data_IF_864417821819
#
_entry.id   IF_864417821819
#
_cell.length_a   1.000
_cell.length_b   1.000
_cell.length_c   1.000
_cell.angle_alpha   90.00
_cell.angle_beta   90.00
_cell.angle_gamma   90.00
#
_symmetry.space_group_name_H-M   'P 1'
#
loop_
_entity.id
_entity.type
_entity.pdbx_description
1 polymer ?
#
# COMPACT_ATOMS: atom_id res chain seq x y z
N UNK A 1 4.16 38.62 7.93
CA UNK A 1 3.28 37.49 7.05
C UNK A 1 2.18 37.55 7.04
N UNK A 2 1.80 37.75 6.02
CA UNK A 2 -0.06 38.21 6.12
C UNK A 2 -0.34 36.85 4.81
N UNK A 3 -1.03 36.55 4.57
CA UNK A 3 -1.92 35.82 3.35
C UNK A 3 -2.03 34.35 3.49
N UNK A 4 -1.33 33.44 4.14
CA UNK A 4 -1.86 31.87 4.38
C UNK A 4 -3.00 31.44 5.34
N UNK A 5 -4.04 31.78 5.14
CA UNK A 5 -4.99 30.98 5.64
C UNK A 5 -5.29 29.59 5.97
N UNK A 6 -5.77 28.95 6.91
CA UNK A 6 -5.83 27.78 6.63
C UNK A 6 -6.81 26.43 5.46
N UNK A 7 -7.31 27.60 5.48
CA UNK A 7 -8.59 27.49 4.05
C UNK A 7 -7.60 27.32 2.94
N UNK A 8 -6.86 28.34 2.47
CA UNK A 8 -6.14 28.61 1.21
C UNK A 8 -4.83 27.39 1.43
N UNK A 9 -4.63 26.95 2.18
CA UNK A 9 -3.24 25.86 2.34
C UNK A 9 -4.24 24.42 1.62
N UNK A 10 -5.88 24.37 2.58
CA UNK A 10 -6.17 22.89 1.88
C UNK A 10 -7.00 23.04 0.26
N UNK A 11 -6.97 24.57 -0.03
CA UNK A 11 -7.06 24.43 -1.48
C UNK A 11 -6.27 24.00 -2.37
N UNK A 12 -5.26 24.64 -2.19
CA UNK A 12 -3.68 24.05 -2.68
C UNK A 12 -3.62 22.22 -2.55
N UNK A 13 -3.95 22.09 -1.81
CA UNK A 13 -3.94 20.58 -1.33
C UNK A 13 -5.21 19.66 -2.32
N UNK A 14 -5.90 20.46 -2.21
CA UNK A 14 -7.13 19.86 -3.19
C UNK A 14 -7.05 20.07 -4.82
N UNK A 15 -6.62 20.73 -4.89
CA UNK A 15 -6.02 21.47 -6.37
C UNK A 15 -4.75 20.55 -7.13
N UNK A 16 -3.66 20.63 -6.02
CA UNK A 16 -2.87 19.44 -6.01
C UNK A 16 -3.05 17.93 -6.40
N UNK A 17 -4.61 17.35 -5.26
CA UNK A 17 -4.68 16.47 -5.60
C UNK A 17 -5.68 15.81 -6.45
N UNK A 18 -6.43 17.16 -6.77
CA UNK A 18 -6.95 17.03 -8.51
C UNK A 18 -5.96 16.80 -9.68
N UNK A 19 -4.77 17.61 -9.77
CA UNK A 19 -3.93 17.61 -10.48
C UNK A 19 -3.28 16.53 -10.65
N UNK A 20 -3.00 15.69 -9.30
CA UNK A 20 -2.46 14.01 -9.50
C UNK A 20 -3.37 13.39 -9.91
N UNK A 21 -4.62 13.34 -9.64
CA UNK A 21 -5.38 12.50 -9.81
C UNK A 21 -5.97 12.41 -11.33
N UNK A 22 -5.83 13.49 -12.31
CA UNK A 22 -6.05 13.89 -13.26
C UNK A 22 -4.62 13.23 -14.57
N UNK A 23 -3.37 13.51 -13.85
CA UNK A 23 -1.81 12.86 -14.38
C UNK A 23 -1.72 11.60 -14.31
N UNK A 24 -3.05 10.81 -13.27
CA UNK A 24 -3.11 9.71 -12.75
C UNK A 24 -3.71 8.62 -14.14
N UNK A 25 -5.16 9.36 -14.24
CA UNK A 25 -6.24 8.95 -14.93
C UNK A 25 -5.93 8.91 -16.49
N UNK A 26 -4.81 9.72 -16.86
CA UNK A 26 -4.67 10.52 -18.35
C UNK A 26 -4.00 8.78 -18.52
N UNK A 27 -3.13 8.01 -17.63
CA UNK A 27 -1.97 6.89 -18.40
C UNK A 27 -2.56 5.83 -17.45
N UNK A 28 -2.92 5.21 -17.88
CA UNK A 28 -3.68 3.56 -17.33
C UNK A 28 -2.57 2.69 -17.80
N UNK A 29 -1.45 2.82 -17.01
CA UNK A 29 -0.20 2.17 -17.36
C UNK A 29 -0.52 0.67 -16.18
N UNK A 30 0.07 -0.52 -16.96
CA UNK A 30 0.47 -1.88 -16.22
C UNK A 30 1.92 -2.10 -16.17
N UNK A 31 2.35 -2.81 -15.50
CA UNK A 31 3.79 -2.98 -15.38
C UNK A 31 4.08 -4.35 -14.70
N UNK A 32 5.55 -4.96 -15.18
CA UNK A 32 5.69 -6.13 -14.68
C UNK A 32 6.14 -6.39 -13.22
N UNK A 33 5.59 -7.73 -12.60
CA UNK A 33 5.67 -7.91 -11.92
C UNK A 33 7.19 -7.45 -11.23
N UNK A 34 7.04 -7.55 -9.90
CA UNK A 34 8.56 -6.79 -9.26
C UNK A 34 9.54 -8.13 -9.25
N UNK A 35 9.08 -9.53 -9.21
CA UNK A 35 9.64 -11.02 -8.96
C UNK A 35 9.89 -11.43 -7.67
N UNK A 36 9.45 -10.47 -6.69
CA UNK A 36 8.72 -10.46 -5.36
C UNK A 36 7.70 -11.56 -5.26
N UNK A 37 8.07 -12.62 -4.15
CA UNK A 37 6.62 -13.60 -4.05
C UNK A 37 5.89 -12.87 -2.97
N UNK A 38 4.12 -13.51 -3.80
CA UNK A 38 2.87 -13.03 -2.69
C UNK A 38 3.40 -13.65 -1.69
N UNK A 39 2.86 -13.51 -0.19
CA UNK A 39 2.32 -13.94 0.43
C UNK A 39 0.98 -14.06 1.56
N UNK A 40 0.87 -15.33 2.44
CA UNK A 40 -0.51 -15.63 2.40
C UNK A 40 -0.21 -16.38 3.97
N UNK A 41 -0.51 -15.71 4.68
CA UNK A 41 -0.95 -16.69 6.12
C UNK A 41 -2.16 -16.80 6.86
N UNK A 42 -2.30 -18.00 7.23
CA UNK A 42 -3.60 -18.53 7.79
C UNK A 42 -3.30 -18.46 9.31
N UNK A 43 -4.67 -17.99 9.65
CA UNK A 43 -4.63 -18.14 11.17
C UNK A 43 -6.23 -18.29 11.67
N UNK A 44 -5.61 -18.50 13.24
CA UNK A 44 -7.41 -19.45 13.95
C UNK A 44 -7.70 -20.48 12.52
N UNK A 45 -8.88 -21.40 12.81
CA UNK A 45 -9.45 -22.68 12.61
C UNK A 45 -11.08 -22.31 12.15
N UNK A 46 -10.73 -23.01 11.32
CA UNK A 46 -12.24 -22.59 9.86
C UNK A 46 -13.52 -23.17 9.92
N UNK A 47 -13.52 -23.27 11.28
CA UNK A 47 -14.31 -24.02 12.14
C UNK A 47 -14.76 -23.14 13.48
N UNK A 48 -14.25 -22.02 13.67
CA UNK A 48 -14.03 -20.90 14.64
C UNK A 48 -14.16 -19.51 14.11
N UNK A 49 -14.43 -18.60 14.81
CA UNK A 49 -15.25 -17.23 14.24
C UNK A 49 -14.09 -16.34 14.04
N UNK A 50 -12.37 -16.70 15.21
CA UNK A 50 -11.24 -16.03 14.91
C UNK A 50 -10.45 -16.42 13.32
N UNK A 51 -11.37 -17.41 12.53
CA UNK A 51 -10.41 -17.61 11.04
C UNK A 51 -10.13 -16.07 10.22
N UNK A 52 -8.92 -15.68 10.04
CA UNK A 52 -8.20 -14.50 9.53
C UNK A 52 -7.74 -15.45 8.24
N UNK A 53 -7.49 -15.10 6.73
CA UNK A 53 -6.40 -15.15 6.00
C UNK A 53 -5.88 -13.94 5.43
N UNK A 54 -4.97 -13.64 5.52
CA UNK A 54 -3.64 -12.31 5.61
C UNK A 54 -3.30 -12.52 4.26
N UNK A 55 -3.30 -11.72 3.13
CA UNK A 55 -2.61 -12.19 1.69
C UNK A 55 -2.36 -10.31 1.45
N UNK A 56 -0.69 -10.94 0.67
CA UNK A 56 -0.08 -9.81 0.47
C UNK A 56 0.48 -9.67 -1.23
N UNK A 57 -0.19 -9.06 -1.83
CA UNK A 57 0.08 -9.36 -3.55
C UNK A 57 0.69 -7.57 -3.97
N UNK A 58 1.15 -7.90 -5.22
CA UNK A 58 1.57 -6.24 -5.82
C UNK A 58 0.43 -6.21 -6.69
N UNK A 59 0.46 -4.50 -6.79
CA UNK A 59 -0.34 -3.68 -7.31
C UNK A 59 0.18 -3.31 -8.40
N UNK A 60 -0.24 -4.08 -9.89
CA UNK A 60 0.71 -3.78 -11.36
C UNK A 60 -0.28 -2.92 -12.33
N UNK A 61 -1.12 -1.80 -11.63
CA UNK A 61 -1.77 -1.06 -12.49
C UNK A 61 -1.65 0.40 -11.77
N UNK A 62 -1.44 1.46 -12.17
CA UNK A 62 -2.30 3.12 -12.18
C UNK A 62 -3.70 2.58 -11.49
N UNK A 63 -4.57 2.33 -11.93
CA UNK A 63 -6.00 1.96 -11.72
C UNK A 63 -5.87 1.17 -10.47
N UNK A 64 -5.18 0.30 -9.97
CA UNK A 64 -5.11 -0.31 -8.79
C UNK A 64 -4.56 0.19 -7.19
N UNK A 65 -3.44 1.07 -7.53
CA UNK A 65 -3.20 1.98 -6.91
C UNK A 65 -4.32 3.15 -6.59
N UNK A 66 -4.86 3.61 -7.24
CA UNK A 66 -5.93 4.44 -7.44
C UNK A 66 -6.70 3.62 -6.23
N UNK A 67 -7.16 2.53 -6.52
CA UNK A 67 -8.35 2.44 -6.07
C UNK A 67 -7.95 2.02 -4.78
N UNK A 68 -6.31 0.98 -4.46
CA UNK A 68 -6.18 1.24 -3.19
C UNK A 68 -6.19 2.67 -2.38
N UNK A 69 -5.64 3.76 -3.17
CA UNK A 69 -5.89 4.69 -2.21
C UNK A 69 -6.99 5.80 -2.11
N UNK A 70 -7.79 5.30 -3.26
CA UNK A 70 -9.29 5.59 -2.27
C UNK A 70 -9.91 5.07 -1.26
N UNK A 71 -9.67 3.67 -0.92
CA UNK A 71 -9.85 2.55 -0.19
C UNK A 71 -9.44 2.70 1.56
N UNK A 72 -8.35 3.07 1.16
CA UNK A 72 -7.25 3.56 2.42
C UNK A 72 -6.73 5.17 2.32
N UNK A 73 -7.40 5.85 2.37
CA UNK A 73 -7.71 7.69 1.73
C UNK A 73 -6.12 7.79 1.74
N UNK A 74 -5.22 7.68 1.12
CA UNK A 74 -3.93 8.17 1.04
C UNK A 74 -3.53 8.05 -0.34
N UNK A 75 -2.36 8.59 -0.50
CA UNK A 75 -2.05 8.97 -2.01
C UNK A 75 -1.03 7.84 -2.99
N UNK A 76 -1.60 6.64 -2.32
CA UNK A 76 -0.14 5.78 -3.26
C UNK A 76 -0.48 5.92 -4.84
N UNK A 77 -1.45 6.20 -5.42
CA UNK A 77 -1.44 6.83 -6.70
C UNK A 77 -0.44 7.21 -7.41
N UNK A 78 0.15 8.07 -6.43
CA UNK A 78 1.38 9.19 -7.06
C UNK A 78 2.56 8.03 -7.37
N UNK A 79 2.90 6.76 -7.10
CA UNK A 79 3.70 5.87 -7.21
C UNK A 79 3.63 5.19 -8.54
N UNK A 80 2.56 5.15 -9.20
CA UNK A 80 2.53 4.53 -10.18
C UNK A 80 4.01 4.58 -11.66
N UNK A 81 4.21 5.70 -11.54
CA UNK A 81 5.39 6.27 -12.67
C UNK A 81 7.02 5.52 -11.91
N UNK A 82 6.99 5.32 -10.50
CA UNK A 82 8.10 4.73 -9.63
C UNK A 82 7.80 3.16 -10.44
N UNK A 83 7.00 2.50 -10.15
CA UNK A 83 6.36 0.79 -10.26
C UNK A 83 6.75 0.78 -11.66
N UNK A 84 5.87 1.74 -12.27
CA UNK A 84 6.11 1.32 -14.01
C UNK A 84 8.27 1.28 -14.39
N UNK A 85 8.90 2.23 -13.85
CA UNK A 85 10.11 2.04 -14.13
C UNK A 85 10.97 1.07 -13.18
N UNK A 86 10.39 0.24 -12.02
CA UNK A 86 10.52 -1.01 -11.63
C UNK A 86 11.24 -0.75 -10.60
N UNK A 87 11.64 0.84 -10.29
CA UNK A 87 12.31 1.23 -9.11
C UNK A 87 12.05 0.85 -7.74
N UNK A 88 10.37 0.96 -7.56
CA UNK A 88 9.52 -0.22 -6.29
C UNK A 88 8.65 -0.39 -6.66
N UNK A 89 8.04 -1.31 -5.88
CA UNK A 89 6.72 -2.35 -5.94
C UNK A 89 6.03 -1.46 -4.89
N UNK A 90 4.41 -1.35 -5.12
CA UNK A 90 3.49 -1.11 -4.28
C UNK A 90 2.79 -2.46 -3.98
N UNK A 91 2.44 -3.11 -2.64
CA UNK A 91 1.47 -3.99 -2.16
C UNK A 91 0.50 -3.98 -1.57
N UNK A 92 -0.48 -4.19 -1.60
CA UNK A 92 -1.39 -4.47 -0.64
C UNK A 92 -1.69 -5.88 0.45
N UNK A 93 -2.04 -5.39 1.20
CA UNK A 93 -1.89 -6.54 2.62
C UNK A 93 -3.73 -6.35 3.22
N UNK A 94 -4.28 -7.51 2.58
CA UNK A 94 -5.51 -7.75 3.19
C UNK A 94 -5.96 -8.87 3.93
N UNK A 95 -7.00 -8.49 4.91
CA UNK A 95 -7.48 -9.48 5.77
C UNK A 95 -8.93 -10.51 5.49
N UNK A 96 -8.85 -11.20 5.13
CA UNK A 96 -10.09 -12.28 4.70
C UNK A 96 -10.64 -12.90 6.32
N UNK A 97 -11.75 -12.60 6.96
CA UNK A 97 -12.73 -13.23 7.78
C UNK A 97 -14.05 -13.79 7.29
N UNK A 98 -14.64 -14.11 8.28
CA UNK A 98 -16.20 -14.51 7.53
C UNK A 98 -17.19 -13.29 7.04
N UNK A 99 -17.05 -12.25 7.75
CA UNK A 99 -17.03 -10.75 7.69
C UNK A 99 -16.86 -9.84 6.29
N UNK A 100 -15.92 -10.75 5.30
CA UNK A 100 -15.43 -10.54 4.23
C UNK A 100 -13.79 -9.78 4.37
N UNK A 101 -13.85 -9.04 3.18
CA UNK A 101 -12.34 -8.64 2.90
C UNK A 101 -12.50 -7.20 3.04
N UNK A 102 -11.11 -6.99 4.27
CA UNK A 102 -10.79 -5.74 4.34
C UNK A 102 -9.33 -5.36 4.06
N UNK A 103 -8.91 -4.35 3.31
CA UNK A 103 -7.41 -3.35 3.29
C UNK A 103 -6.90 -3.32 4.48
N UNK A 104 -6.04 -3.99 4.98
CA UNK A 104 -4.98 -3.91 6.45
C UNK A 104 -3.91 -2.19 5.83
N UNK A 105 -3.28 -2.90 4.82
CA UNK A 105 -1.93 -1.69 4.84
C UNK A 105 -1.97 -1.75 3.03
N UNK A 106 -0.72 -0.81 2.85
CA UNK A 106 -0.32 -0.46 1.70
C UNK A 106 1.01 -0.22 2.38
N UNK A 107 2.08 -1.44 1.38
CA UNK A 107 3.43 -1.33 1.69
C UNK A 107 4.54 -1.07 0.05
N UNK A 108 5.41 -0.38 0.43
CA UNK A 108 6.39 -0.04 -0.45
C UNK A 108 7.15 -0.71 -0.51
N UNK A 109 7.99 -1.51 -1.44
CA UNK A 109 9.14 -2.02 -1.49
C UNK A 109 10.33 -1.30 -2.45
N UNK A 110 11.35 -0.71 -1.92
CA UNK A 110 12.38 -0.85 -2.89
C UNK A 110 12.81 -1.83 -3.70
N UNK A 111 12.87 -2.17 -4.75
CA UNK A 111 13.17 -3.34 -5.76
C UNK A 111 14.61 -3.37 -5.51
N UNK A 112 15.33 -2.60 -5.84
CA UNK A 112 16.71 -2.76 -6.15
C UNK A 112 17.68 -3.32 -4.77
N UNK A 113 17.36 -2.87 -3.66
CA UNK A 113 17.76 -3.11 -2.36
C UNK A 113 16.69 -4.06 -1.54
N UNK A 114 15.78 -4.78 -1.99
CA UNK A 114 15.08 -5.72 -1.09
C UNK A 114 14.47 -4.82 -0.10
N UNK A 115 14.09 -3.74 0.25
CA UNK A 115 13.79 -3.00 1.18
C UNK A 115 12.34 -2.74 1.34
N UNK A 116 11.64 -3.00 2.65
CA UNK A 116 10.19 -2.70 2.89
C UNK A 116 10.61 -1.05 3.25
N UNK A 117 10.33 -0.09 2.82
CA UNK A 117 10.40 1.32 2.71
C UNK A 117 9.43 1.92 3.97
N UNK A 118 8.06 1.29 3.36
CA UNK A 118 6.82 1.95 3.97
C UNK A 118 6.08 1.48 4.28
N UNK A 119 5.13 1.09 5.21
CA UNK A 119 3.89 0.60 5.37
C UNK A 119 3.02 1.52 6.16
N UNK A 120 1.54 1.65 5.69
CA UNK A 120 0.78 2.70 5.93
C UNK A 120 -0.47 2.43 5.71
N UNK A 121 -1.50 2.17 6.73
CA UNK A 121 -2.73 1.55 6.87
C UNK A 121 -3.85 2.96 6.20
N UNK A 122 -5.09 2.96 6.49
CA UNK A 122 -5.85 3.76 6.46
C UNK A 122 -5.81 5.24 6.93
N UNK A 123 -5.50 6.31 5.98
CA UNK A 123 -5.58 7.31 7.10
C UNK A 123 -3.51 7.81 6.97
N UNK A 124 -3.07 7.42 5.87
CA UNK A 124 -1.62 6.97 6.79
C UNK A 124 -1.33 6.54 7.99
N UNK A 125 -1.79 6.08 8.65
CA UNK A 125 -1.84 5.46 10.10
C UNK A 125 -0.55 4.43 10.20
N UNK A 126 0.44 4.48 10.93
CA UNK A 126 1.32 3.70 11.01
C UNK A 126 0.69 2.21 11.37
N UNK A 127 1.25 0.73 10.97
CA UNK A 127 1.21 -0.39 11.18
C UNK A 127 0.78 -0.77 12.36
N UNK A 128 0.16 -1.70 13.01
CA UNK A 128 -0.21 -1.97 14.44
C UNK A 128 0.79 -3.28 14.66
N UNK A 129 1.22 -3.68 15.84
CA UNK A 129 1.93 -4.99 15.99
C UNK A 129 2.11 -5.92 15.39
N UNK A 130 0.87 -6.29 15.72
CA UNK A 130 0.15 -7.56 14.33
C UNK A 130 0.25 -7.17 13.00
N UNK A 131 0.41 -6.40 12.25
CA UNK A 131 0.14 -6.57 11.28
C UNK A 131 1.74 -6.02 11.00
N UNK A 132 2.70 -5.60 11.78
CA UNK A 132 4.35 -5.83 11.72
C UNK A 132 4.66 -6.93 11.52
N UNK A 133 4.48 -8.09 12.39
CA UNK A 133 4.47 -9.33 12.75
C UNK A 133 4.15 -9.93 11.28
N UNK A 134 3.48 -9.35 10.69
CA UNK A 134 2.57 -10.27 9.71
C UNK A 134 3.81 -9.69 7.94
N UNK A 135 4.37 -8.25 8.51
CA UNK A 135 5.45 -7.68 7.16
C UNK A 135 6.59 -8.63 7.71
N UNK A 136 6.93 -8.73 8.98
CA UNK A 136 8.28 -9.35 8.86
C UNK A 136 8.37 -11.04 8.55
N UNK A 137 7.02 -11.90 8.89
CA UNK A 137 7.06 -13.07 8.42
C UNK A 137 7.19 -12.91 6.90
N UNK A 138 6.77 -12.22 6.41
CA UNK A 138 6.54 -12.16 4.68
C UNK A 138 7.70 -11.72 4.23
N UNK A 139 8.43 -10.46 4.91
CA UNK A 139 9.72 -10.16 4.48
C UNK A 139 10.91 -11.53 4.67
N UNK A 140 11.00 -12.46 5.57
CA UNK A 140 11.52 -13.21 5.82
C UNK A 140 11.47 -14.57 4.97
N UNK A 141 10.38 -14.64 4.39
CA UNK A 141 10.19 -15.94 3.28
C UNK A 141 10.27 -14.96 2.22
N UNK A 142 9.99 -14.07 1.95
CA UNK A 142 10.62 -13.62 0.52
C UNK A 142 12.21 -12.45 0.07
N UNK A 143 12.28 -12.65 1.38
CA UNK A 143 13.85 -12.31 1.30
C UNK A 143 13.97 -11.04 1.20
N UNK A 144 13.26 -10.08 1.61
CA UNK A 144 13.07 -8.76 1.85
C UNK A 144 13.88 -7.92 3.50
N UNK A 145 14.17 -6.82 3.59
CA UNK A 145 14.52 -6.65 4.72
C UNK A 145 13.51 -5.25 5.08
N UNK A 146 13.48 -5.11 6.15
CA UNK A 146 12.53 -4.22 6.92
C UNK A 146 13.54 -2.89 7.45
N UNK A 147 12.77 -1.62 7.08
CA UNK A 147 13.61 -0.74 6.91
C UNK A 147 12.98 -0.26 8.90
N UNK A 148 14.34 0.03 9.62
CA UNK A 148 13.65 -0.02 11.14
C UNK A 148 12.40 1.31 11.33
N UNK A 149 11.92 1.89 10.98
CA UNK A 149 10.69 3.04 10.85
C UNK A 149 9.66 2.34 10.56
N UNK A 150 9.58 1.10 10.37
CA UNK A 150 8.52 0.98 9.36
C UNK A 150 7.10 0.44 10.56
#
# INVERSE_FOLDING_TARGET
MKGRTPESLLRRVDEWHRKLATDNTQQMRQWQPSGIESFELKEGSLDKPNYRCWTIRELLSSKALVAEGRQLKHCVATYASSCARGRCSIWTVEIESYDGIVKSLTVEVQNGSRLITQARGKANRLPTDKEKHVLCRWASKAGLKLANYV
#
